data_IF_824843024743
#
_entry.id   IF_824843024743
#
_cell.length_a   1.000
_cell.length_b   1.000
_cell.length_c   1.000
_cell.angle_alpha   90.00
_cell.angle_beta   90.00
_cell.angle_gamma   90.00
#
_symmetry.space_group_name_H-M   'P 1'
#
loop_
_entity.id
_entity.type
_entity.pdbx_description
1 polymer ?
#
# COMPACT_ATOMS: atom_id res chain seq x y z
N UNK A 1 11.25 -34.01 17.41
CA UNK A 1 10.82 -32.86 15.85
C UNK A 1 9.95 -32.28 15.88
N UNK A 2 8.83 -31.31 16.69
CA UNK A 2 7.68 -30.76 16.71
C UNK A 2 7.75 -29.43 16.26
N UNK A 3 9.05 -28.60 15.66
CA UNK A 3 9.39 -27.36 15.56
C UNK A 3 8.54 -27.17 13.95
N UNK A 4 8.42 -28.23 13.17
CA UNK A 4 8.82 -27.83 11.44
C UNK A 4 7.44 -27.65 11.58
N UNK A 5 6.01 -27.64 11.83
CA UNK A 5 4.75 -27.30 11.59
C UNK A 5 4.13 -26.05 12.46
N UNK A 6 5.46 -25.42 12.53
CA UNK A 6 4.87 -23.76 13.25
C UNK A 6 3.80 -23.40 11.89
N UNK A 7 2.76 -23.76 11.84
CA UNK A 7 1.58 -22.96 10.28
C UNK A 7 2.03 -21.74 10.13
N UNK A 8 3.13 -21.62 9.83
CA UNK A 8 3.68 -19.72 9.67
C UNK A 8 2.90 -18.87 9.16
N UNK A 9 2.24 -19.60 7.74
CA UNK A 9 0.45 -19.06 7.30
C UNK A 9 -0.39 -18.47 8.77
N UNK A 10 -0.74 -19.53 9.60
CA UNK A 10 -1.88 -19.58 10.77
C UNK A 10 -0.92 -18.00 11.61
N UNK A 11 0.21 -18.15 12.21
CA UNK A 11 0.59 -17.36 13.00
C UNK A 11 0.84 -15.75 12.13
N UNK A 12 1.38 -15.65 11.34
CA UNK A 12 1.13 -13.88 9.90
C UNK A 12 0.18 -13.65 10.12
N UNK A 13 -1.34 -14.21 10.11
CA UNK A 13 -2.65 -13.93 9.71
C UNK A 13 -3.21 -13.80 10.74
N UNK A 14 -3.12 -14.32 12.10
CA UNK A 14 -4.15 -14.51 13.13
C UNK A 14 -3.48 -14.14 14.60
N UNK A 15 -2.31 -13.92 14.70
CA UNK A 15 -1.95 -13.41 15.98
C UNK A 15 -1.37 -11.82 15.31
N UNK A 16 -0.95 -10.65 16.70
CA UNK A 16 -0.73 -9.71 16.09
C UNK A 16 0.84 -9.69 16.60
N UNK A 17 1.91 -9.36 16.00
CA UNK A 17 3.22 -9.86 15.99
C UNK A 17 3.93 -8.39 15.85
N UNK A 18 4.76 -8.56 16.53
CA UNK A 18 5.73 -7.30 16.50
C UNK A 18 6.89 -7.49 15.35
N UNK A 19 7.14 -6.20 14.81
CA UNK A 19 8.34 -5.67 14.16
C UNK A 19 9.42 -6.71 14.24
N UNK A 20 10.36 -6.85 15.70
CA UNK A 20 11.18 -7.25 15.80
C UNK A 20 10.72 -9.00 15.60
N UNK A 21 10.03 -9.84 15.94
CA UNK A 21 9.47 -10.76 15.86
C UNK A 21 9.89 -11.18 14.30
N UNK A 22 8.76 -10.14 12.94
CA UNK A 22 8.72 -10.45 12.06
C UNK A 22 10.42 -10.53 11.54
N UNK A 23 11.30 -9.61 11.46
CA UNK A 23 12.56 -9.40 11.55
C UNK A 23 13.04 -10.59 11.50
N UNK A 24 13.28 -11.26 13.00
CA UNK A 24 13.79 -12.48 13.22
C UNK A 24 13.60 -13.55 12.54
N UNK A 25 12.11 -13.45 11.85
CA UNK A 25 11.36 -14.91 11.46
C UNK A 25 11.32 -14.23 10.15
N UNK A 26 11.73 -13.06 9.51
CA UNK A 26 11.37 -12.89 8.02
C UNK A 26 11.78 -14.08 6.73
N UNK A 27 11.98 -14.59 6.99
CA UNK A 27 12.31 -15.67 5.96
C UNK A 27 11.38 -16.97 5.74
N UNK A 28 9.93 -17.21 7.34
CA UNK A 28 9.34 -17.91 7.56
C UNK A 28 7.87 -17.54 7.53
N UNK A 29 8.15 -16.23 7.54
CA UNK A 29 6.46 -15.73 7.54
C UNK A 29 5.96 -15.24 6.08
N UNK A 30 4.62 -15.72 6.24
CA UNK A 30 3.81 -15.25 5.43
C UNK A 30 3.61 -13.57 4.85
N UNK A 31 4.31 -13.51 3.90
CA UNK A 31 4.37 -11.53 3.69
C UNK A 31 3.12 -11.04 2.93
N UNK A 32 2.22 -11.94 2.34
CA UNK A 32 0.70 -11.37 2.21
C UNK A 32 -0.03 -11.57 3.20
N UNK A 33 -0.12 -12.18 4.51
CA UNK A 33 -0.40 -12.29 5.15
C UNK A 33 0.00 -11.05 6.63
N UNK A 34 1.22 -11.13 6.33
CA UNK A 34 2.05 -9.64 7.02
C UNK A 34 1.32 -8.55 6.19
N UNK A 35 1.52 -8.03 5.36
CA UNK A 35 1.15 -6.83 5.04
C UNK A 35 -0.45 -6.19 4.95
N UNK A 36 -1.06 -7.84 4.92
CA UNK A 36 -2.73 -7.52 5.38
C UNK A 36 -3.43 -7.27 6.65
N UNK A 37 -2.34 -8.27 7.21
CA UNK A 37 -3.28 -8.32 9.03
C UNK A 37 -2.67 -7.41 9.92
N UNK A 38 -0.97 -7.13 9.96
CA UNK A 38 -0.43 -6.62 10.97
C UNK A 38 -0.30 -5.07 10.99
N UNK A 39 -0.20 -4.04 11.62
CA UNK A 39 0.11 -2.91 11.51
C UNK A 39 1.71 -2.45 11.37
N UNK A 40 2.23 -2.43 10.20
CA UNK A 40 3.20 -1.90 9.96
C UNK A 40 3.52 -0.64 9.94
N UNK A 41 4.73 -0.16 10.51
CA UNK A 41 5.44 1.60 10.02
C UNK A 41 6.02 1.30 9.34
N UNK A 42 5.91 2.66 8.82
CA UNK A 42 6.99 3.43 7.60
C UNK A 42 8.39 2.56 7.27
N UNK A 43 9.23 2.71 8.03
CA UNK A 43 10.80 2.44 8.15
C UNK A 43 10.86 1.19 7.87
N UNK A 44 9.30 -0.12 8.92
CA UNK A 44 9.53 -1.38 8.45
C UNK A 44 9.16 -1.88 6.99
N UNK A 45 8.21 -1.21 6.22
CA UNK A 45 7.72 -1.46 4.90
C UNK A 45 8.86 -0.85 4.10
N UNK A 46 9.61 0.07 4.56
CA UNK A 46 11.03 0.35 3.65
C UNK A 46 11.87 -0.82 3.59
N UNK A 47 12.44 -1.09 4.73
CA UNK A 47 13.30 -2.41 5.08
C UNK A 47 12.82 -3.33 4.22
N UNK A 48 12.01 -3.62 4.15
CA UNK A 48 11.45 -4.96 2.93
C UNK A 48 10.45 -5.13 1.95
N UNK A 49 10.93 -3.68 1.44
CA UNK A 49 10.24 -2.98 0.27
C UNK A 49 9.99 -4.24 -0.91
N UNK A 50 10.66 -4.88 -0.81
CA UNK A 50 10.83 -5.97 -1.75
C UNK A 50 10.43 -7.40 -1.29
N UNK A 51 9.90 -7.54 -0.70
CA UNK A 51 9.01 -8.23 0.51
C UNK A 51 7.93 -8.66 0.71
N UNK A 52 7.42 -7.17 1.22
CA UNK A 52 5.65 -6.89 1.11
C UNK A 52 4.69 -7.18 -0.25
N UNK A 53 3.74 -7.42 -0.07
CA UNK A 53 2.21 -7.56 -1.07
C UNK A 53 1.79 -5.85 -1.46
N UNK A 54 2.59 -5.05 -1.85
CA UNK A 54 1.91 -4.04 -1.74
C UNK A 54 0.52 -3.49 -2.13
N UNK A 55 -0.05 -4.75 -3.05
CA UNK A 55 -1.53 -4.49 -3.52
C UNK A 55 -2.19 -4.74 -2.11
N UNK A 56 -1.87 -5.51 -0.65
CA UNK A 56 -1.98 -5.42 0.40
C UNK A 56 -1.62 -3.86 1.14
N UNK A 57 -0.75 -4.00 1.24
CA UNK A 57 0.17 -2.45 1.84
C UNK A 57 -0.89 -1.50 1.04
N UNK A 58 -1.20 -1.12 0.32
CA UNK A 58 -1.76 -0.09 -0.52
C UNK A 58 -3.33 -0.52 -0.03
N UNK A 59 -4.09 -1.19 0.44
CA UNK A 59 -5.39 -1.20 0.30
C UNK A 59 -5.61 -1.45 2.77
N UNK A 60 -4.73 -2.01 2.77
CA UNK A 60 -5.23 -1.83 4.59
C UNK A 60 -4.08 -1.47 5.68
N UNK A 61 -2.85 -0.60 5.16
CA UNK A 61 -2.19 -0.01 6.04
C UNK A 61 -2.74 1.40 5.82
N UNK A 62 -2.44 2.40 6.68
CA UNK A 62 -2.40 3.86 6.51
C UNK A 62 -1.24 4.15 6.04
N UNK A 63 -0.73 5.03 5.01
CA UNK A 63 0.15 5.36 4.33
C UNK A 63 0.17 6.95 4.34
N UNK A 64 1.44 7.58 4.52
CA UNK A 64 1.14 9.18 4.85
C UNK A 64 1.70 9.70 3.05
N UNK A 65 1.00 10.56 2.72
CA UNK A 65 1.03 11.12 1.17
C UNK A 65 2.74 11.26 0.62
N UNK A 66 4.02 11.70 1.38
CA UNK A 66 5.16 11.85 0.86
C UNK A 66 5.60 10.01 0.59
N UNK A 67 4.85 9.19 1.86
CA UNK A 67 4.95 7.68 1.39
C UNK A 67 4.73 7.20 0.09
N UNK A 68 3.70 7.98 -0.40
CA UNK A 68 2.98 7.31 -1.74
C UNK A 68 3.39 8.32 -2.34
N UNK A 69 3.36 9.37 -2.64
CA UNK A 69 4.47 9.61 -3.60
C UNK A 69 5.99 8.45 -4.13
N UNK A 70 6.78 8.71 -2.83
CA UNK A 70 7.88 7.76 -2.92
C UNK A 70 7.60 6.57 -3.66
N UNK A 71 6.85 6.40 -3.57
CA UNK A 71 6.78 4.77 -3.91
C UNK A 71 5.18 4.88 -4.85
N UNK A 72 5.02 5.68 -6.10
CA UNK A 72 4.35 5.87 -6.74
C UNK A 72 3.80 4.69 -7.79
N UNK A 73 4.91 3.89 -8.05
CA UNK A 73 4.80 2.88 -9.15
C UNK A 73 4.84 1.74 -8.63
N UNK A 74 4.62 1.09 -6.92
CA UNK A 74 4.38 0.20 -6.60
C UNK A 74 3.25 -0.22 -6.39
N UNK A 75 2.33 1.03 -5.67
CA UNK A 75 1.27 1.36 -4.94
C UNK A 75 0.56 1.36 -5.53
N UNK A 76 -0.95 0.88 -5.23
CA UNK A 76 -2.43 0.05 -6.15
C UNK A 76 -3.08 1.51 -5.83
N UNK A 77 -3.64 2.12 -6.77
CA UNK A 77 -4.06 3.51 -6.76
C UNK A 77 -5.38 3.17 -7.13
N UNK A 78 -5.90 1.90 -7.12
CA UNK A 78 -7.14 1.86 -6.74
C UNK A 78 -8.08 1.11 -6.01
N UNK A 79 -7.11 1.14 -4.79
CA UNK A 79 -6.78 1.10 -3.41
C UNK A 79 -6.49 2.09 -2.60
N UNK A 80 -6.10 3.00 -3.16
CA UNK A 80 -5.52 4.11 -2.27
C UNK A 80 -6.41 5.23 -2.57
N UNK A 81 -7.16 5.10 -3.98
CA UNK A 81 -8.35 6.10 -3.93
C UNK A 81 -9.86 5.76 -3.23
N UNK A 82 -10.05 4.75 -2.59
CA UNK A 82 -11.08 3.66 -2.01
C UNK A 82 -10.61 4.23 -0.36
N UNK A 83 -9.59 3.48 -0.67
CA UNK A 83 -9.49 3.11 1.24
C UNK A 83 -8.57 4.28 2.09
N UNK A 84 -7.92 5.46 1.27
CA UNK A 84 -7.46 6.13 2.04
C UNK A 84 -8.10 7.56 2.22
N UNK A 85 -9.69 7.77 1.91
CA UNK A 85 -10.60 8.72 1.17
C UNK A 85 -10.46 10.28 2.06
N UNK A 86 -9.93 9.92 3.49
CA UNK A 86 -10.07 11.09 4.47
C UNK A 86 -8.63 11.91 4.10
N UNK A 87 -7.91 11.44 3.29
CA UNK A 87 -6.48 12.49 2.99
C UNK A 87 -6.98 13.04 1.73
N UNK A 88 -7.90 12.20 0.82
CA UNK A 88 -7.92 12.89 -0.44
C UNK A 88 -8.12 14.09 -1.22
N UNK A 89 -9.05 15.10 -0.40
CA UNK A 89 -9.19 16.95 -0.19
C UNK A 89 -7.65 17.33 -0.52
N UNK A 90 -6.65 16.03 -0.12
CA UNK A 90 -5.53 17.15 -0.70
C UNK A 90 -4.99 16.31 -1.58
N UNK A 91 -4.78 15.17 -2.09
CA UNK A 91 -4.84 14.39 -3.20
C UNK A 91 -5.23 15.18 -4.64
N UNK A 92 -6.21 15.94 -4.55
CA UNK A 92 -6.65 17.09 -5.53
C UNK A 92 -5.63 17.33 -5.97
N UNK A 93 -5.16 18.60 -5.01
CA UNK A 93 -3.65 19.53 -5.26
C UNK A 93 -2.47 19.11 -5.90
N UNK A 94 -2.44 17.49 -5.85
CA UNK A 94 -1.03 16.85 -5.77
C UNK A 94 -1.41 15.83 -7.19
N UNK A 95 -2.10 16.18 -7.56
CA UNK A 95 -2.41 15.44 -9.32
C UNK A 95 -1.11 16.72 -10.17
N UNK A 96 0.05 15.80 -10.84
CA UNK A 96 0.44 16.89 -11.69
C UNK A 96 -0.39 17.83 -12.98
N UNK A 97 -1.62 17.36 -13.21
CA UNK A 97 -2.83 17.61 -13.52
C UNK A 97 -2.95 19.32 -13.24
N UNK A 98 -3.45 19.35 -11.65
CA UNK A 98 -3.42 20.82 -11.72
C UNK A 98 -2.77 21.68 -11.15
N UNK A 99 -1.60 21.14 -11.23
CA UNK A 99 -0.32 21.88 -11.44
C UNK A 99 0.32 22.30 -12.19
N UNK A 100 -0.24 22.17 -13.40
CA UNK A 100 -0.64 22.65 -14.55
C UNK A 100 0.73 22.09 -15.46
N UNK A 101 1.20 20.62 -15.03
CA UNK A 101 2.14 20.03 -15.69
C UNK A 101 1.91 18.73 -16.62
N UNK A 102 0.87 18.29 -16.48
CA UNK A 102 -0.19 17.77 -17.56
C UNK A 102 -1.18 17.91 -18.32
N UNK A 103 -1.50 18.08 -19.20
CA UNK A 103 -2.80 18.10 -20.14
C UNK A 103 -4.20 17.36 -20.04
N UNK A 104 -5.18 17.79 -19.95
CA UNK A 104 -5.90 16.71 -20.04
C UNK A 104 -6.66 15.11 -20.78
N UNK A 105 -5.72 15.20 -21.68
CA UNK A 105 -5.78 14.40 -23.04
C UNK A 105 -4.92 13.44 -22.42
N UNK A 106 -3.31 13.69 -22.16
CA UNK A 106 -2.47 12.62 -21.55
C UNK A 106 -3.00 12.19 -20.43
N UNK A 107 -4.07 12.75 -19.74
CA UNK A 107 -4.55 11.88 -18.52
C UNK A 107 -5.72 11.35 -18.55
N UNK A 108 -6.69 11.28 -19.69
CA UNK A 108 -7.46 10.28 -20.40
C UNK A 108 -6.86 9.17 -20.86
N UNK A 109 -6.10 9.15 -21.91
CA UNK A 109 -5.04 8.19 -22.42
C UNK A 109 -4.13 7.34 -21.12
N UNK A 110 -3.88 7.76 -20.05
CA UNK A 110 -3.30 7.17 -18.61
C UNK A 110 -4.10 6.51 -18.37
N UNK A 111 -4.17 5.01 -18.44
CA UNK A 111 -4.93 4.13 -17.90
C UNK A 111 -4.94 4.04 -16.41
N UNK A 112 -3.69 4.55 -15.56
CA UNK A 112 -3.63 4.91 -14.54
C UNK A 112 -4.34 5.92 -13.93
N UNK A 113 -4.65 6.89 -14.44
CA UNK A 113 -4.95 8.02 -13.92
C UNK A 113 -6.58 8.12 -14.19
N UNK A 114 -7.57 7.41 -15.28
CA UNK A 114 -8.50 7.60 -15.91
C UNK A 114 -9.25 7.37 -14.83
N UNK A 115 -9.17 5.92 -14.38
CA UNK A 115 -10.50 5.95 -12.95
C UNK A 115 -9.82 6.40 -11.99
N UNK A 116 -9.10 7.54 -11.76
CA UNK A 116 -8.99 8.10 -10.54
C UNK A 116 -9.76 9.07 -10.33
N UNK A 117 -9.94 9.52 -11.96
CA UNK A 117 -10.81 10.50 -12.10
C UNK A 117 -12.47 10.36 -12.54
N UNK A 118 -12.57 9.15 -12.89
CA UNK A 118 -13.94 8.97 -12.84
C UNK A 118 -14.85 8.75 -11.78
N UNK A 119 -13.80 8.38 -10.90
CA UNK A 119 -14.56 8.38 -9.50
C UNK A 119 -14.24 9.38 -8.89
N UNK A 120 -13.65 10.26 -8.72
CA UNK A 120 -13.54 11.91 -8.32
C UNK A 120 -14.10 12.80 -8.48
N UNK A 121 -14.83 12.88 -9.94
CA UNK A 121 -15.95 13.57 -10.64
C UNK A 121 -17.54 13.35 -11.06
N UNK A 122 -17.65 12.15 -10.66
CA UNK A 122 -18.85 11.47 -10.59
C UNK A 122 -19.66 11.48 -9.29
N UNK A 123 -19.41 12.93 -8.75
CA UNK A 123 -20.44 13.01 -7.16
C UNK A 123 -21.30 14.66 -7.94
#
# INVERSE_FOLDING_TARGET
EFIDKVVWWGISGKQKLSEDFIREFQDKVNWKNISRFQKLSKDFILEFKDKVDWTYISRYQKLPENFIREFEDKIDWKYISKCQKSDLDLFVGSLPFLAGEMELSDLLEDKKYEKILIDSFLI
#
